data_IF_825124425149
#
_entry.id   IF_825124425149
#
_cell.length_a   1.000
_cell.length_b   1.000
_cell.length_c   1.000
_cell.angle_alpha   90.00
_cell.angle_beta   90.00
_cell.angle_gamma   90.00
#
_symmetry.space_group_name_H-M   'P 1'
#
loop_
_entity.id
_entity.type
_entity.pdbx_description
1 polymer ?
#
# COMPACT_ATOMS: atom_id res chain seq x y z
N UNK A 1 37.47 -21.96 -30.22
CA UNK A 1 38.63 -22.03 -29.39
C UNK A 1 38.35 -22.67 -28.39
N UNK A 2 39.50 -24.16 -28.14
CA UNK A 2 39.16 -24.94 -27.19
C UNK A 2 39.07 -24.24 -25.43
N UNK A 3 37.77 -24.47 -24.84
CA UNK A 3 37.77 -22.89 -23.76
C UNK A 3 37.56 -24.17 -22.08
N UNK A 4 37.65 -25.47 -22.54
CA UNK A 4 38.04 -26.37 -21.43
C UNK A 4 38.98 -27.25 -21.05
N UNK A 5 39.68 -27.28 -22.18
CA UNK A 5 41.12 -27.30 -22.50
C UNK A 5 41.47 -29.30 -22.97
N UNK A 6 40.13 -29.53 -23.32
CA UNK A 6 39.89 -30.98 -23.17
C UNK A 6 40.80 -31.81 -24.71
N UNK A 7 41.27 -30.86 -25.62
CA UNK A 7 41.79 -31.17 -26.79
C UNK A 7 40.97 -31.52 -27.78
N UNK A 8 39.97 -30.95 -28.07
CA UNK A 8 38.76 -30.52 -29.27
C UNK A 8 38.55 -29.21 -29.19
N UNK A 9 38.44 -28.93 -30.75
CA UNK A 9 37.79 -27.91 -31.12
C UNK A 9 36.10 -27.46 -30.60
N UNK A 10 35.65 -26.79 -29.59
CA UNK A 10 34.67 -26.53 -29.47
C UNK A 10 33.77 -27.44 -29.33
N UNK A 11 33.25 -28.11 -28.11
CA UNK A 11 32.67 -29.58 -27.43
C UNK A 11 31.22 -29.35 -27.41
N UNK A 12 30.60 -27.94 -28.11
CA UNK A 12 29.40 -27.53 -27.48
C UNK A 12 28.62 -26.40 -28.27
N UNK A 13 29.52 -26.16 -29.78
CA UNK A 13 28.34 -25.34 -30.16
C UNK A 13 27.01 -26.19 -30.86
N UNK A 14 26.03 -26.25 -30.71
CA UNK A 14 25.19 -27.20 -30.35
C UNK A 14 24.40 -27.19 -31.49
N UNK A 15 24.70 -26.53 -32.77
CA UNK A 15 22.84 -26.88 -33.44
C UNK A 15 23.90 -26.69 -34.73
N UNK A 16 23.40 -27.12 -35.96
CA UNK A 16 23.26 -26.47 -37.52
C UNK A 16 22.51 -25.41 -37.34
N UNK A 17 23.00 -24.00 -38.21
CA UNK A 17 22.16 -22.81 -38.35
C UNK A 17 21.31 -23.05 -39.62
N UNK A 18 20.05 -22.46 -38.77
CA UNK A 18 18.79 -22.53 -39.89
C UNK A 18 18.00 -24.03 -39.60
N UNK A 19 18.43 -25.06 -38.83
CA UNK A 19 17.22 -26.21 -38.43
C UNK A 19 17.05 -25.77 -37.12
N UNK A 20 15.60 -26.30 -37.40
CA UNK A 20 14.28 -26.05 -36.65
C UNK A 20 14.16 -27.32 -35.60
N UNK A 21 13.41 -27.47 -34.59
CA UNK A 21 12.79 -28.73 -33.61
C UNK A 21 12.15 -27.99 -33.14
N UNK A 22 11.17 -28.80 -32.50
CA UNK A 22 10.16 -29.22 -31.29
C UNK A 22 10.87 -28.54 -30.32
N UNK A 23 10.29 -28.18 -29.24
CA UNK A 23 11.03 -27.84 -27.71
C UNK A 23 9.71 -27.10 -26.82
N UNK A 24 10.06 -27.56 -25.32
CA UNK A 24 8.93 -27.64 -24.57
C UNK A 24 8.59 -29.38 -24.22
N UNK A 25 6.90 -29.11 -24.09
CA UNK A 25 6.41 -30.29 -23.46
C UNK A 25 4.98 -29.61 -23.66
N UNK A 26 4.03 -30.89 -23.35
CA UNK A 26 2.85 -31.09 -24.32
C UNK A 26 1.98 -31.56 -22.60
N UNK A 27 2.68 -31.90 -22.09
CA UNK A 27 1.55 -31.97 -20.70
C UNK A 27 1.06 -30.88 -20.08
N UNK A 28 0.04 -30.91 -19.38
CA UNK A 28 -0.92 -30.25 -18.41
C UNK A 28 -1.54 -29.34 -19.54
N UNK A 29 -1.24 -27.69 -19.16
CA UNK A 29 -1.64 -26.72 -19.85
C UNK A 29 -1.06 -26.23 -20.64
N UNK A 30 0.68 -26.71 -21.05
CA UNK A 30 2.06 -26.33 -21.95
C UNK A 30 1.55 -27.18 -23.11
N UNK A 31 1.74 -26.19 -24.40
CA UNK A 31 1.89 -26.54 -25.58
C UNK A 31 3.60 -26.69 -26.25
N UNK A 32 3.78 -27.38 -27.00
CA UNK A 32 5.04 -27.42 -27.69
C UNK A 32 5.04 -26.16 -28.72
N UNK A 33 6.15 -25.61 -28.76
CA UNK A 33 7.40 -24.60 -29.57
C UNK A 33 7.68 -25.31 -30.55
N UNK A 34 8.41 -24.14 -31.19
CA UNK A 34 9.40 -24.62 -31.90
C UNK A 34 10.65 -23.66 -31.46
N UNK A 35 12.06 -24.18 -31.70
CA UNK A 35 13.31 -23.18 -31.62
C UNK A 35 14.15 -23.45 -32.94
N UNK A 36 14.92 -22.31 -32.87
CA UNK A 36 15.30 -22.25 -34.57
C UNK A 36 17.36 -22.24 -33.82
N UNK A 37 17.91 -22.53 -34.90
CA UNK A 37 19.50 -22.40 -34.59
C UNK A 37 19.95 -21.61 -35.13
N UNK A 38 20.57 -20.80 -34.39
CA UNK A 38 20.87 -18.81 -34.77
C UNK A 38 21.83 -18.88 -34.30
N UNK A 39 22.83 -17.99 -35.75
CA UNK A 39 24.45 -18.08 -35.28
C UNK A 39 24.62 -16.86 -34.14
N UNK A 40 25.18 -16.94 -32.94
CA UNK A 40 25.43 -16.32 -32.17
C UNK A 40 26.22 -15.39 -32.25
N UNK A 41 26.91 -15.16 -33.48
CA UNK A 41 27.69 -13.65 -34.05
C UNK A 41 29.17 -13.95 -33.72
N UNK A 42 29.47 -15.49 -33.06
CA UNK A 42 30.79 -15.86 -32.89
C UNK A 42 31.33 -16.65 -33.51
N UNK A 43 30.92 -17.28 -34.71
CA UNK A 43 30.59 -18.74 -35.72
C UNK A 43 30.33 -19.67 -35.39
N UNK A 44 29.80 -19.68 -34.11
CA UNK A 44 28.85 -20.91 -33.53
C UNK A 44 27.01 -20.70 -33.71
N UNK A 45 26.42 -21.93 -33.65
CA UNK A 45 25.39 -22.32 -33.95
C UNK A 45 24.45 -22.20 -32.20
N UNK A 46 23.11 -21.68 -32.06
CA UNK A 46 22.92 -21.29 -30.55
C UNK A 46 21.34 -21.59 -30.96
N UNK A 47 20.52 -22.32 -30.17
CA UNK A 47 19.17 -22.68 -30.03
C UNK A 47 18.81 -20.95 -29.93
N UNK A 48 17.76 -20.64 -30.24
CA UNK A 48 16.57 -19.27 -29.92
C UNK A 48 15.93 -20.06 -28.36
N UNK A 49 15.13 -19.05 -27.96
CA UNK A 49 14.20 -19.70 -26.43
C UNK A 49 12.89 -20.42 -27.27
N UNK A 50 12.28 -21.07 -26.92
CA UNK A 50 11.40 -22.07 -27.09
C UNK A 50 10.11 -20.70 -27.42
N UNK A 51 9.84 -21.20 -28.74
CA UNK A 51 8.62 -20.18 -29.32
C UNK A 51 7.84 -20.43 -30.53
N UNK A 52 6.61 -19.89 -30.87
CA UNK A 52 5.70 -20.17 -31.94
C UNK A 52 4.63 -20.02 -31.64
N UNK A 53 3.72 -20.05 -33.03
CA UNK A 53 2.34 -19.45 -32.69
C UNK A 53 1.53 -20.67 -31.62
N UNK A 54 1.43 -20.46 -30.40
CA UNK A 54 0.37 -21.02 -29.67
C UNK A 54 1.41 -22.17 -28.51
N UNK A 55 2.57 -21.58 -28.44
CA UNK A 55 3.50 -22.09 -27.45
C UNK A 55 3.09 -21.62 -26.19
N UNK A 56 2.86 -22.28 -25.33
CA UNK A 56 2.70 -22.17 -23.84
C UNK A 56 3.84 -22.89 -22.32
N UNK A 57 5.05 -22.01 -22.01
CA UNK A 57 5.60 -22.09 -21.61
C UNK A 57 5.54 -22.62 -19.54
N UNK A 58 5.64 -23.90 -19.03
CA UNK A 58 5.62 -23.78 -17.97
C UNK A 58 5.59 -22.42 -16.87
N UNK A 59 4.36 -22.37 -16.17
CA UNK A 59 4.14 -21.33 -15.44
C UNK A 59 4.11 -21.19 -13.92
N UNK A 60 3.60 -21.06 -12.98
CA UNK A 60 3.90 -21.40 -11.84
C UNK A 60 2.34 -21.52 -11.41
N UNK A 61 2.26 -22.70 -10.54
CA UNK A 61 0.84 -23.54 -10.26
C UNK A 61 -0.41 -22.32 -9.89
N UNK A 62 -1.26 -21.88 -10.62
CA UNK A 62 -2.50 -21.24 -10.16
C UNK A 62 -3.01 -22.49 -9.67
N UNK A 63 -4.11 -22.66 -8.74
CA UNK A 63 -5.09 -23.47 -8.30
C UNK A 63 -6.24 -23.23 -8.75
N UNK A 64 -6.41 -23.91 -9.83
CA UNK A 64 -7.21 -23.86 -11.09
C UNK A 64 -7.94 -25.34 -11.56
N UNK A 65 -7.37 -26.40 -11.21
CA UNK A 65 -7.14 -27.37 -11.33
C UNK A 65 -6.61 -28.47 -12.74
N UNK A 66 -5.83 -27.18 -13.51
CA UNK A 66 -4.83 -27.63 -14.33
C UNK A 66 -3.62 -27.66 -13.96
N UNK A 67 -3.15 -28.26 -14.52
CA UNK A 67 -1.30 -28.55 -14.60
C UNK A 67 -0.66 -27.26 -15.63
N UNK A 68 -0.33 -26.39 -14.88
CA UNK A 68 0.36 -25.27 -15.13
C UNK A 68 1.69 -25.11 -15.65
N UNK A 69 2.63 -25.73 -14.87
CA UNK A 69 4.00 -25.92 -14.58
C UNK A 69 4.48 -27.08 -15.34
N UNK A 70 3.08 -27.82 -15.50
CA UNK A 70 3.70 -29.37 -16.39
C UNK A 70 4.49 -29.76 -16.32
N UNK A 71 4.63 -30.57 -14.72
CA UNK A 71 5.38 -31.21 -14.01
C UNK A 71 4.78 -32.42 -14.16
N UNK A 72 3.31 -32.68 -14.21
CA UNK A 72 2.18 -33.82 -13.94
C UNK A 72 1.42 -33.96 -12.69
N UNK A 73 2.25 -32.88 -11.86
CA UNK A 73 1.36 -32.89 -10.57
C UNK A 73 0.68 -31.74 -11.10
N UNK A 74 -0.96 -31.52 -10.13
CA UNK A 74 -2.07 -30.93 -10.62
C UNK A 74 -2.23 -29.82 -9.39
N UNK A 75 -2.04 -28.40 -9.32
CA UNK A 75 -2.33 -27.80 -8.35
C UNK A 75 -1.60 -28.36 -6.79
N UNK A 76 -0.24 -28.46 -7.17
CA UNK A 76 0.72 -28.48 -5.89
C UNK A 76 0.83 -27.25 -5.58
N UNK A 77 1.01 -27.14 -4.16
CA UNK A 77 1.63 -25.83 -3.21
C UNK A 77 0.52 -25.03 -2.69
N UNK A 78 -0.82 -25.56 -3.25
CA UNK A 78 -1.82 -24.87 -3.19
C UNK A 78 -2.55 -25.71 -1.56
N UNK A 79 -2.94 -24.30 -0.82
CA UNK A 79 -3.15 -24.49 0.68
C UNK A 79 -4.55 -24.93 1.24
N UNK A 80 -5.72 -25.11 -0.34
CA UNK A 80 -6.38 -25.87 0.25
C UNK A 80 -7.22 -25.98 -1.51
N UNK A 81 -8.55 -26.39 -1.64
CA UNK A 81 -9.45 -27.13 -2.40
C UNK A 81 -10.37 -26.08 -3.08
N UNK A 82 -10.21 -25.31 -4.04
CA UNK A 82 -11.40 -24.79 -4.40
C UNK A 82 -12.79 -24.76 -3.82
N UNK A 83 -13.80 -23.71 -3.67
CA UNK A 83 -14.87 -24.41 -3.02
C UNK A 83 -15.18 -24.83 -1.89
N UNK A 84 -13.59 -25.67 -1.22
CA UNK A 84 -14.18 -25.90 0.30
C UNK A 84 -13.86 -24.95 0.98
N UNK A 85 -14.72 -25.47 2.24
CA UNK A 85 -14.63 -24.70 3.53
C UNK A 85 -14.61 -25.29 4.64
N UNK A 86 -14.02 -24.39 5.59
CA UNK A 86 -13.58 -24.80 6.55
C UNK A 86 -14.08 -23.53 8.19
N UNK A 87 -13.82 -23.87 9.39
CA UNK A 87 -14.03 -23.10 10.49
C UNK A 87 -13.18 -22.05 10.59
N UNK A 88 -12.46 -21.03 11.41
CA UNK A 88 -12.09 -20.68 11.42
C UNK A 88 -12.04 -19.40 12.98
N UNK A 89 -11.18 -19.05 13.58
CA UNK A 89 -11.30 -17.76 14.67
C UNK A 89 -11.54 -19.05 15.48
N UNK A 90 -11.53 -18.19 16.68
CA UNK A 90 -11.79 -19.23 18.09
C UNK A 90 -13.08 -19.49 18.37
N UNK A 91 -13.97 -20.40 19.63
CA UNK A 91 -15.08 -20.80 19.98
C UNK A 91 -14.55 -20.73 21.99
N UNK A 92 -13.53 -20.16 21.92
CA UNK A 92 -13.58 -19.75 23.69
C UNK A 92 -14.47 -18.60 24.34
N UNK A 93 -14.87 -18.60 25.40
CA UNK A 93 -15.70 -17.68 25.57
C UNK A 93 -16.90 -16.85 25.01
N UNK A 94 -16.87 -15.83 24.92
CA UNK A 94 -17.88 -15.28 24.19
C UNK A 94 -17.66 -15.19 22.27
N UNK A 95 -16.24 -15.38 21.97
CA UNK A 95 -16.03 -15.70 20.57
C UNK A 95 -16.58 -16.95 19.95
N UNK A 96 -17.07 -16.71 18.70
CA UNK A 96 -17.52 -17.98 17.77
C UNK A 96 -17.05 -18.27 16.57
N UNK A 97 -16.41 -19.31 16.30
CA UNK A 97 -16.14 -19.26 15.09
C UNK A 97 -16.91 -18.86 13.99
N UNK A 98 -16.22 -18.70 12.80
CA UNK A 98 -16.60 -18.32 11.33
C UNK A 98 -16.10 -19.29 10.24
N UNK A 99 -16.58 -19.05 9.29
CA UNK A 99 -16.30 -20.04 8.37
C UNK A 99 -15.24 -19.17 7.09
N UNK A 100 -14.28 -20.03 6.62
CA UNK A 100 -13.76 -19.25 5.53
C UNK A 100 -13.40 -20.20 4.32
N UNK A 101 -13.88 -19.93 3.13
CA UNK A 101 -14.01 -20.87 1.63
C UNK A 101 -12.65 -20.51 1.05
N UNK A 102 -12.53 -21.58 0.11
CA UNK A 102 -11.09 -21.27 -0.43
C UNK A 102 -11.35 -21.24 -1.73
N UNK A 103 -11.00 -20.18 -2.38
CA UNK A 103 -10.80 -19.72 -3.58
C UNK A 103 -9.25 -19.32 -4.07
N UNK A 104 -8.97 -19.68 -5.51
CA UNK A 104 -7.96 -19.94 -5.98
C UNK A 104 -6.60 -20.32 -5.21
N UNK A 105 -7.18 -21.67 -4.28
CA UNK A 105 -6.35 -22.12 -3.75
C UNK A 105 -5.75 -21.63 -2.52
N UNK A 106 -6.63 -20.38 -1.82
CA UNK A 106 -6.29 -19.87 -0.63
C UNK A 106 -6.98 -19.63 -0.27
N UNK A 107 -7.42 -19.70 1.32
CA UNK A 107 -8.51 -19.42 2.08
C UNK A 107 -8.98 -17.50 1.75
N UNK A 108 -9.97 -17.51 1.89
CA UNK A 108 -10.01 -15.96 2.10
C UNK A 108 -10.27 -15.50 3.21
N UNK A 109 -10.70 -14.32 3.48
CA UNK A 109 -11.37 -13.79 4.67
C UNK A 109 -12.38 -14.75 5.81
N UNK A 110 -12.38 -14.94 7.14
CA UNK A 110 -12.91 -15.08 7.72
C UNK A 110 -14.20 -14.73 8.24
N UNK A 111 -15.41 -15.46 8.08
CA UNK A 111 -16.01 -14.47 7.73
C UNK A 111 -17.47 -15.13 8.78
N UNK A 112 -18.66 -14.36 9.53
CA UNK A 112 -19.46 -14.62 10.99
C UNK A 112 -18.81 -15.08 11.72
N UNK A 113 -17.47 -14.74 11.83
CA UNK A 113 -16.75 -14.93 13.64
C UNK A 113 -17.45 -13.85 14.09
N UNK A 114 -17.56 -14.33 15.41
CA UNK A 114 -16.95 -12.93 16.95
C UNK A 114 -15.75 -13.08 17.50
N UNK A 115 -14.83 -12.41 16.92
CA UNK A 115 -13.59 -12.45 17.61
C UNK A 115 -13.36 -11.73 19.01
N UNK A 116 -11.90 -11.77 19.51
CA UNK A 116 -11.80 -10.98 20.75
C UNK A 116 -12.22 -9.60 20.94
N UNK A 117 -12.51 -9.43 21.67
CA UNK A 117 -12.91 -7.72 22.49
C UNK A 117 -11.85 -7.73 24.08
N UNK A 118 -11.81 -6.18 23.90
CA UNK A 118 -11.45 -6.28 25.51
C UNK A 118 -12.51 -6.46 26.87
N UNK A 119 -11.61 -6.87 27.68
CA UNK A 119 -12.67 -7.26 29.03
C UNK A 119 -13.45 -6.16 29.20
N UNK A 120 -15.14 -7.10 29.77
CA UNK A 120 -15.74 -6.12 30.46
C UNK A 120 -15.62 -6.06 31.92
N UNK A 121 -14.89 -5.79 32.29
CA UNK A 121 -14.36 -5.58 34.28
C UNK A 121 -15.95 -6.47 34.89
N UNK A 122 -16.77 -5.60 34.41
CA UNK A 122 -18.16 -6.01 35.43
C UNK A 122 -18.72 -6.76 34.91
N UNK A 123 -18.93 -7.71 33.55
CA UNK A 123 -19.56 -8.77 33.36
C UNK A 123 -18.67 -9.94 33.77
N UNK A 124 -18.82 -11.33 33.59
CA UNK A 124 -18.73 -13.03 33.46
C UNK A 124 -18.71 -13.30 32.69
N UNK A 125 -18.56 -12.49 31.13
CA UNK A 125 -18.06 -13.44 30.26
C UNK A 125 -16.21 -13.21 30.00
N UNK A 126 -15.59 -13.79 28.86
CA UNK A 126 -14.38 -13.91 28.81
C UNK A 126 -14.55 -13.44 27.26
N UNK A 127 -14.65 -11.92 27.14
CA UNK A 127 -14.34 -10.99 26.09
C UNK A 127 -13.13 -11.12 25.17
N UNK A 128 -12.06 -11.58 25.58
CA UNK A 128 -10.91 -11.24 24.78
C UNK A 128 -10.82 -12.69 24.29
N UNK A 129 -11.05 -13.73 24.62
CA UNK A 129 -11.12 -15.38 24.54
C UNK A 129 -10.24 -16.35 24.76
N UNK A 130 -9.63 -15.69 25.38
CA UNK A 130 -8.30 -16.26 26.49
C UNK A 130 -8.55 -17.29 27.27
N UNK A 131 -9.76 -17.61 27.61
CA UNK A 131 -10.28 -18.81 28.57
C UNK A 131 -10.19 -18.45 30.24
N UNK A 132 -10.02 -17.09 30.20
CA UNK A 132 -10.43 -16.98 31.66
C UNK A 132 -11.32 -15.65 31.63
N UNK A 133 -12.04 -15.13 32.22
CA UNK A 133 -12.55 -13.85 32.96
C UNK A 133 -12.37 -13.17 33.93
N UNK A 134 -12.31 -11.75 33.10
CA UNK A 134 -11.41 -10.41 33.99
C UNK A 134 -10.38 -10.42 34.13
N UNK A 135 -9.32 -11.07 33.42
CA UNK A 135 -7.67 -11.01 34.04
C UNK A 135 -7.02 -9.71 33.34
N UNK A 136 -7.27 -9.24 32.15
CA UNK A 136 -7.03 -7.67 31.78
C UNK A 136 -7.57 -6.44 33.07
N UNK A 137 -8.56 -6.64 33.95
CA UNK A 137 -9.35 -6.14 34.64
C UNK A 137 -8.75 -5.70 35.84
N UNK A 138 -7.54 -6.62 36.78
CA UNK A 138 -6.25 -6.47 37.84
C UNK A 138 -5.59 -4.90 37.46
N UNK A 139 -6.21 -4.13 38.81
CA UNK A 139 -5.24 -2.97 38.52
C UNK A 139 -4.97 -2.77 40.23
N UNK A 140 -3.98 -2.13 40.65
CA UNK A 140 -3.74 -1.50 42.03
C UNK A 140 -4.63 -0.40 42.62
N UNK A 141 -5.53 -0.67 43.67
CA UNK A 141 -6.73 0.10 44.09
C UNK A 141 -6.05 1.44 44.31
N UNK A 142 -6.44 2.32 43.57
CA UNK A 142 -6.14 3.52 43.54
C UNK A 142 -5.04 4.13 42.37
N UNK A 143 -4.62 3.10 42.25
CA UNK A 143 -4.08 3.70 40.61
C UNK A 143 -4.80 4.64 39.83
N UNK A 144 -4.33 5.29 38.78
CA UNK A 144 -5.22 5.83 37.85
C UNK A 144 -4.36 5.62 36.45
N UNK A 145 -5.30 5.73 35.23
CA UNK A 145 -4.57 5.98 34.27
C UNK A 145 -5.39 6.89 33.05
N UNK A 146 -4.96 7.06 32.24
CA UNK A 146 -5.34 7.85 31.05
C UNK A 146 -6.72 7.26 30.12
N UNK A 147 -7.88 7.71 30.12
CA UNK A 147 -8.85 7.14 28.91
C UNK A 147 -9.66 8.40 28.47
N UNK A 148 -10.23 8.12 27.50
CA UNK A 148 -10.45 8.50 26.24
C UNK A 148 -9.38 9.06 25.05
N UNK A 149 -9.11 10.10 24.33
CA UNK A 149 -8.18 10.54 23.38
C UNK A 149 -8.17 11.82 23.30
N UNK A 150 -6.89 12.60 22.98
CA UNK A 150 -6.74 14.22 22.95
C UNK A 150 -6.55 14.40 21.44
N UNK A 151 -7.56 13.56 20.66
CA UNK A 151 -7.62 14.17 18.76
C UNK A 151 -8.81 15.09 18.94
N UNK A 152 -8.75 16.18 17.83
CA UNK A 152 -10.13 16.69 17.62
C UNK A 152 -10.48 17.82 18.89
N UNK A 153 -11.42 17.87 18.98
CA UNK A 153 -11.83 18.21 20.07
C UNK A 153 -12.51 17.27 21.09
N UNK A 154 -12.23 16.25 21.26
CA UNK A 154 -11.94 15.44 22.47
C UNK A 154 -10.76 15.41 22.95
N UNK A 155 -10.81 15.24 24.74
CA UNK A 155 -9.87 15.54 25.46
C UNK A 155 -9.96 14.19 26.48
N UNK A 156 -8.56 13.68 27.20
CA UNK A 156 -8.33 12.51 27.47
C UNK A 156 -8.78 12.82 29.33
N UNK A 157 -9.40 11.79 29.29
CA UNK A 157 -9.81 12.15 31.50
C UNK A 157 -8.88 11.08 32.46
N UNK A 158 -9.20 10.89 33.47
CA UNK A 158 -8.35 9.77 34.26
C UNK A 158 -9.92 8.67 34.72
N UNK A 159 -9.13 8.01 34.61
CA UNK A 159 -10.17 6.28 35.81
C UNK A 159 -9.30 6.21 36.58
N UNK A 160 -9.72 6.02 37.49
CA UNK A 160 -9.29 5.43 39.42
C UNK A 160 -9.62 3.87 39.17
N UNK A 161 -8.71 3.25 39.56
CA UNK A 161 -9.00 1.74 40.12
C UNK A 161 -9.61 1.58 41.47
N UNK A 162 -10.60 1.47 41.41
CA UNK A 162 -11.62 0.57 42.71
C UNK A 162 -11.53 -0.74 42.91
N UNK A 163 -11.28 -0.93 43.85
CA UNK A 163 -11.34 -2.08 45.02
C UNK A 163 -10.33 -3.17 44.12
N UNK A 164 -9.39 -2.95 43.24
CA UNK A 164 -8.23 -3.71 42.39
C UNK A 164 -8.89 -4.25 41.18
N UNK A 165 -9.71 -4.08 40.84
CA UNK A 165 -10.45 -4.74 39.49
C UNK A 165 -11.44 -4.16 38.58
N UNK A 166 -11.66 -3.09 39.22
CA UNK A 166 -12.56 -2.10 38.36
C UNK A 166 -11.67 -0.87 38.19
N UNK A 167 -11.97 -0.52 37.06
CA UNK A 167 -11.75 1.04 36.75
C UNK A 167 -12.70 1.89 36.72
N UNK A 168 -12.72 2.62 37.71
CA UNK A 168 -13.92 4.06 37.34
C UNK A 168 -14.45 4.66 36.37
N UNK A 169 -15.47 5.42 36.23
CA UNK A 169 -15.34 6.43 35.08
C UNK A 169 -14.82 7.21 34.78
N UNK A 170 -14.37 7.42 33.88
CA UNK A 170 -13.14 8.37 32.79
C UNK A 170 -14.21 9.96 33.08
N UNK A 171 -13.05 10.37 34.28
CA UNK A 171 -13.08 11.56 34.95
C UNK A 171 -12.47 12.96 33.85
N UNK A 172 -13.36 14.17 34.00
CA UNK A 172 -12.46 14.91 32.72
C UNK A 172 -12.25 14.96 31.39
N UNK A 173 -12.83 13.81 31.30
CA UNK A 173 -12.87 13.54 29.72
C UNK A 173 -14.48 14.33 28.57
N UNK A 174 -13.27 14.56 27.28
CA UNK A 174 -14.56 15.07 26.47
C UNK A 174 -14.44 13.59 25.43
N UNK A 175 -16.20 13.19 25.64
CA UNK A 175 -16.25 11.97 24.46
C UNK A 175 -15.96 12.32 22.86
N UNK A 176 -16.15 11.26 22.12
CA UNK A 176 -16.36 11.69 20.72
C UNK A 176 -17.89 11.87 20.20
N UNK A 177 -18.05 13.00 19.68
CA UNK A 177 -19.54 12.97 19.17
C UNK A 177 -19.95 11.91 18.75
N UNK A 178 -21.17 11.73 18.30
CA UNK A 178 -21.79 10.67 17.43
C UNK A 178 -21.50 11.08 15.77
N UNK A 179 -21.33 12.22 15.53
CA UNK A 179 -21.42 12.28 14.05
C UNK A 179 -20.46 13.68 14.44
N UNK A 180 -19.39 13.84 12.61
CA UNK A 180 -19.17 15.44 12.48
C UNK A 180 -19.88 16.62 12.37
N UNK A 181 -19.63 17.84 12.79
CA UNK A 181 -20.08 18.93 13.14
C UNK A 181 -18.83 19.35 11.85
N UNK A 182 -19.49 20.02 10.72
CA UNK A 182 -18.80 20.97 9.21
C UNK A 182 -18.18 22.29 10.13
N UNK A 183 -17.35 22.40 11.08
CA UNK A 183 -16.58 23.28 11.52
C UNK A 183 -15.20 23.51 11.47
N UNK A 184 -14.46 22.61 11.03
CA UNK A 184 -12.83 22.24 10.73
C UNK A 184 -12.37 21.75 11.51
N UNK A 185 -13.06 21.39 13.08
CA UNK A 185 -12.49 20.65 14.12
C UNK A 185 -13.28 18.65 13.74
N UNK A 186 -12.28 18.21 14.02
CA UNK A 186 -12.35 16.76 14.43
C UNK A 186 -13.41 16.61 15.64
N UNK A 187 -14.82 16.47 15.69
CA UNK A 187 -15.80 16.42 16.25
C UNK A 187 -15.73 14.91 17.08
N UNK A 188 -15.84 13.63 16.23
CA UNK A 188 -16.24 12.40 16.59
C UNK A 188 -14.56 11.50 17.22
N UNK A 189 -13.58 12.30 17.04
CA UNK A 189 -12.52 12.21 17.62
C UNK A 189 -11.74 11.00 16.74
N UNK A 190 -11.99 10.75 15.15
CA UNK A 190 -11.74 9.88 14.60
C UNK A 190 -10.30 9.85 13.55
N UNK A 191 -9.73 11.04 13.63
CA UNK A 191 -8.70 11.56 13.36
C UNK A 191 -8.75 12.43 12.01
N UNK A 192 -10.12 12.08 11.52
CA UNK A 192 -10.29 13.19 9.44
C UNK A 192 -10.91 14.17 10.44
N UNK A 193 -10.79 15.34 10.01
CA UNK A 193 -11.72 16.14 9.86
C UNK A 193 -12.93 16.28 9.06
N UNK A 194 -14.31 16.96 9.32
CA UNK A 194 -15.38 16.97 8.54
C UNK A 194 -15.88 16.26 7.37
N UNK A 195 -15.71 14.57 8.17
CA UNK A 195 -15.80 13.53 7.05
C UNK A 195 -17.43 13.38 7.01
N UNK A 196 -18.02 12.66 6.27
CA UNK A 196 -19.36 12.82 6.02
C UNK A 196 -20.45 14.25 5.81
N UNK A 197 -19.59 15.32 5.51
CA UNK A 197 -20.07 16.51 5.05
C UNK A 197 -20.50 17.00 3.72
N UNK A 198 -22.06 17.32 4.33
CA UNK A 198 -22.29 17.66 2.49
C UNK A 198 -21.82 19.43 1.92
N UNK A 199 -21.04 18.93 0.92
CA UNK A 199 -20.86 20.41 0.02
C UNK A 199 -21.48 21.14 0.05
N UNK A 200 -21.60 22.19 -0.64
CA UNK A 200 -22.45 23.45 -0.66
C UNK A 200 -21.74 23.81 -2.29
N UNK A 201 -22.50 23.64 -3.47
CA UNK A 201 -21.93 23.64 -4.51
C UNK A 201 -21.15 25.44 -4.15
N UNK A 202 -19.87 25.69 -4.54
CA UNK A 202 -19.23 26.41 -4.40
C UNK A 202 -18.22 26.95 -3.54
N UNK A 203 -18.10 26.23 -2.40
CA UNK A 203 -17.15 25.89 -1.39
C UNK A 203 -16.10 25.11 -1.34
N UNK A 204 -14.99 25.43 -0.70
CA UNK A 204 -14.20 24.87 -0.47
C UNK A 204 -13.86 24.44 1.07
N UNK A 205 -14.14 22.95 1.31
CA UNK A 205 -13.93 22.05 2.47
C UNK A 205 -12.35 21.81 2.49
N UNK A 206 -12.21 21.43 3.83
CA UNK A 206 -10.62 20.58 4.09
C UNK A 206 -10.97 19.29 3.53
N UNK A 207 -9.96 18.52 2.68
CA UNK A 207 -10.00 17.26 2.98
C UNK A 207 -9.89 16.82 4.06
N UNK A 208 -10.18 15.56 4.65
CA UNK A 208 -9.57 15.16 6.28
C UNK A 208 -8.13 14.52 6.27
N UNK A 209 -7.48 15.44 5.60
CA UNK A 209 -6.10 16.29 5.74
C UNK A 209 -5.45 17.42 6.27
N UNK A 210 -6.45 18.24 5.97
CA UNK A 210 -6.77 19.75 6.18
C UNK A 210 -5.92 20.53 5.11
N UNK A 211 -6.03 19.86 3.86
CA UNK A 211 -5.83 20.89 2.33
C UNK A 211 -7.51 21.09 2.01
N UNK A 212 -7.11 22.10 1.65
CA UNK A 212 -8.08 22.39 0.72
C UNK A 212 -7.73 22.37 -0.98
N UNK A 213 -8.41 21.36 -1.28
CA UNK A 213 -8.61 21.00 -2.44
C UNK A 213 -9.75 21.32 -3.02
N UNK A 214 -9.68 21.47 -4.47
CA UNK A 214 -11.10 21.51 -5.36
C UNK A 214 -11.64 20.34 -5.80
N UNK A 215 -12.52 20.27 -5.08
CA UNK A 215 -13.47 18.58 -5.70
C UNK A 215 -13.33 19.02 -7.37
N UNK A 216 -12.83 18.16 -7.97
CA UNK A 216 -12.80 17.85 -9.49
C UNK A 216 -13.86 16.47 -9.77
N UNK A 217 -15.43 16.49 -9.28
CA UNK A 217 -16.29 15.17 -9.72
C UNK A 217 -15.34 14.69 -11.11
N UNK A 218 -14.42 14.86 -11.95
CA UNK A 218 -14.46 14.52 -13.33
C UNK A 218 -13.06 13.73 -13.32
N UNK A 219 -12.22 13.71 -12.52
CA UNK A 219 -11.09 13.36 -12.53
C UNK A 219 -10.71 11.76 -12.10
N UNK A 220 -11.72 10.96 -11.13
CA UNK A 220 -11.27 9.77 -10.62
C UNK A 220 -11.26 8.60 -12.12
N UNK A 221 -11.63 9.34 -13.18
CA UNK A 221 -11.95 7.99 -14.36
C UNK A 221 -10.44 8.50 -15.46
N UNK A 222 -9.17 8.63 -15.22
CA UNK A 222 -8.29 8.65 -15.69
C UNK A 222 -7.07 7.70 -15.34
N UNK A 223 -7.28 6.55 -15.21
CA UNK A 223 -6.36 5.73 -15.21
C UNK A 223 -6.03 5.61 -16.45
N UNK A 224 -4.42 5.43 -16.45
CA UNK A 224 -3.34 5.42 -17.28
C UNK A 224 -4.32 4.88 -18.53
N UNK A 225 -4.70 5.24 -19.92
CA UNK A 225 -5.18 4.83 -20.82
C UNK A 225 -5.78 5.92 -21.95
N UNK A 226 -4.86 5.70 -23.34
CA UNK A 226 -5.18 6.18 -24.57
C UNK A 226 -5.40 7.71 -24.55
N UNK A 227 -4.36 8.50 -24.58
CA UNK A 227 -3.83 9.73 -25.14
C UNK A 227 -4.32 9.79 -26.91
N UNK A 228 -5.47 9.96 -27.20
CA UNK A 228 -5.75 10.44 -28.44
C UNK A 228 -4.83 11.61 -28.54
N UNK A 229 -4.75 11.62 -30.22
CA UNK A 229 -3.25 12.52 -30.34
C UNK A 229 -3.18 13.87 -30.63
N UNK A 230 -4.38 14.77 -30.06
CA UNK A 230 -4.77 16.17 -29.87
C UNK A 230 -3.60 17.32 -29.07
N UNK A 231 -3.44 16.61 -27.73
CA UNK A 231 -2.43 17.49 -26.88
C UNK A 231 -1.40 17.34 -26.39
N UNK A 232 -0.41 17.14 -27.55
CA UNK A 232 0.79 17.51 -27.56
C UNK A 232 1.07 19.15 -27.17
N UNK A 233 0.48 20.04 -27.58
CA UNK A 233 0.44 21.56 -27.37
C UNK A 233 0.49 21.42 -25.86
N UNK A 234 -0.30 21.41 -25.00
CA UNK A 234 -0.19 21.90 -23.99
C UNK A 234 0.48 21.41 -22.90
N UNK A 235 0.67 20.45 -22.86
CA UNK A 235 1.90 19.78 -22.04
C UNK A 235 3.39 20.52 -22.47
N UNK A 236 3.71 21.08 -23.53
CA UNK A 236 4.74 21.87 -23.84
C UNK A 236 4.88 22.82 -23.09
N UNK A 237 4.04 23.83 -22.97
CA UNK A 237 3.57 25.25 -22.22
C UNK A 237 3.94 24.62 -21.06
N UNK A 238 3.21 23.97 -20.28
CA UNK A 238 3.52 23.91 -18.74
C UNK A 238 5.27 23.26 -18.20
N UNK A 239 5.36 22.91 -18.74
CA UNK A 239 6.82 22.20 -18.86
C UNK A 239 7.59 23.63 -19.26
N UNK A 240 7.84 24.25 -20.23
CA UNK A 240 8.21 25.74 -20.04
C UNK A 240 8.32 26.60 -19.07
N UNK A 241 6.95 26.47 -18.52
CA UNK A 241 6.68 27.53 -17.03
C UNK A 241 6.99 26.93 -15.93
N UNK A 242 6.97 25.91 -16.01
CA UNK A 242 7.72 25.04 -14.04
C UNK A 242 9.53 25.07 -14.47
N UNK A 243 9.71 25.11 -15.61
CA UNK A 243 11.34 25.13 -15.73
C UNK A 243 11.96 26.24 -15.58
N UNK A 244 11.33 27.19 -15.70
CA UNK A 244 11.88 28.44 -15.57
C UNK A 244 11.77 28.74 -14.36
N UNK A 245 11.27 27.97 -13.36
CA UNK A 245 11.06 28.89 -11.87
C UNK A 245 12.08 27.85 -11.02
N UNK A 246 13.29 26.81 -11.18
CA UNK A 246 13.82 26.01 -10.95
C UNK A 246 15.33 26.24 -11.27
N UNK A 247 15.57 27.45 -12.62
CA UNK A 247 16.66 27.86 -12.39
C UNK A 247 17.16 29.73 -12.40
N UNK A 248 16.86 29.88 -11.23
CA UNK A 248 17.30 31.06 -10.59
C UNK A 248 18.56 30.32 -10.09
N UNK A 249 19.78 30.62 -10.61
CA UNK A 249 20.80 30.24 -10.32
C UNK A 249 21.18 30.69 -8.67
N UNK A 250 21.33 30.02 -7.57
CA UNK A 250 21.79 29.85 -6.14
C UNK A 250 22.79 31.33 -5.89
N UNK A 251 23.71 31.15 -7.01
CA UNK A 251 25.04 32.26 -6.85
C UNK A 251 24.51 33.89 -7.56
N UNK A 252 23.76 33.73 -8.15
CA UNK A 252 22.53 35.00 -8.67
C UNK A 252 21.84 36.07 -7.49
N UNK A 253 20.89 34.66 -6.91
CA UNK A 253 20.27 34.86 -5.53
C UNK A 253 20.92 35.65 -4.29
N UNK A 254 22.17 34.80 -4.25
CA UNK A 254 23.31 35.11 -3.21
C UNK A 254 23.84 36.59 -3.21
N UNK A 255 24.13 36.57 -4.35
CA UNK A 255 24.49 38.20 -4.73
C UNK A 255 23.98 39.10 -4.86
N UNK A 256 22.60 39.48 -5.49
CA UNK A 256 21.73 39.94 -5.46
C UNK A 256 21.47 40.25 -3.81
N UNK A 257 21.48 39.54 -2.99
CA UNK A 257 20.88 40.00 -1.86
C UNK A 257 21.91 40.49 -1.11
N UNK A 258 23.35 39.93 -1.41
CA UNK A 258 24.60 40.97 -0.76
C UNK A 258 24.29 42.25 -1.45
N UNK A 259 24.30 42.72 -2.43
CA UNK A 259 23.89 43.67 -3.13
C UNK A 259 23.03 44.70 -2.35
N UNK A 260 21.65 43.95 -2.07
CA UNK A 260 20.95 44.85 -1.54
C UNK A 260 21.14 44.99 -0.03
N UNK A 261 22.21 44.74 0.70
CA UNK A 261 22.58 44.26 1.82
C UNK A 261 23.74 45.30 2.04
N UNK A 262 24.22 46.18 1.06
CA UNK A 262 25.34 46.82 0.46
C UNK A 262 24.57 48.23 1.03
N UNK A 263 23.78 48.34 -0.27
CA UNK A 263 22.78 49.60 -0.91
C UNK A 263 21.91 49.58 0.64
N UNK A 264 21.25 49.03 1.67
CA UNK A 264 20.89 49.37 2.71
C UNK A 264 21.84 50.37 3.47
N UNK A 265 23.20 49.05 3.80
CA UNK A 265 24.00 50.29 4.57
C UNK A 265 24.47 51.23 4.41
N UNK A 266 24.44 51.83 3.00
CA UNK A 266 24.77 53.07 2.30
C UNK A 266 24.18 53.70 2.86
N UNK A 267 22.29 53.57 2.57
CA UNK A 267 22.03 54.58 2.79
C UNK A 267 21.54 54.86 3.99
N UNK A 268 21.94 53.71 5.38
CA UNK A 268 21.91 54.33 7.02
C UNK A 268 22.73 55.30 7.15
N UNK A 269 24.42 55.04 6.28
CA UNK A 269 24.93 56.29 6.84
C UNK A 269 24.64 57.26 6.06
N UNK A 270 24.06 57.59 4.93
CA UNK A 270 23.64 58.70 4.24
C UNK A 270 22.30 59.65 5.21
N UNK A 271 21.76 58.62 5.80
CA UNK A 271 20.65 59.41 7.09
C UNK A 271 21.04 59.89 8.19
N UNK A 272 21.92 59.47 9.17
CA UNK A 272 22.85 59.82 9.86
C UNK A 272 23.54 61.41 9.72
N UNK A 273 23.96 61.25 8.69
CA UNK A 273 25.09 62.41 8.35
C UNK A 273 24.30 63.80 8.08
N UNK A 274 23.13 63.68 8.24
CA UNK A 274 21.79 64.99 7.84
C UNK A 274 21.40 65.26 9.01
N UNK A 275 21.66 65.28 10.65
CA UNK A 275 21.18 65.35 12.00
C UNK A 275 22.48 65.60 12.71
N UNK A 276 23.43 66.39 12.18
CA UNK A 276 24.38 67.23 13.14
C UNK A 276 24.40 68.52 12.18
#
# INVERSE_FOLDING_TARGET
MDNDCNGSIDEGCTCTIGVSESCGTDLGECVMGTRTCLNNGFGAGQWSDCGGVGFLPPAPETCDTLDNDCDTEVDEGCSCVNGTAQPCGDDTGECSRGTQTCVMGRWNACTGFVGPAPEVCTGTLDENCNGLVNEDCICTPGATRACGTDLGACVSGLETCTDGRYWGVCVGYVAPAASESCDTIDNDCDGDIDEGCSCVDGTTQPDGHGRLRPWYPDLQRWSLGRLRRRDRGFARDLRRRGQRLQRLDRRRVTQLLRDLRTRAAGNLRQRVGRQL
#
